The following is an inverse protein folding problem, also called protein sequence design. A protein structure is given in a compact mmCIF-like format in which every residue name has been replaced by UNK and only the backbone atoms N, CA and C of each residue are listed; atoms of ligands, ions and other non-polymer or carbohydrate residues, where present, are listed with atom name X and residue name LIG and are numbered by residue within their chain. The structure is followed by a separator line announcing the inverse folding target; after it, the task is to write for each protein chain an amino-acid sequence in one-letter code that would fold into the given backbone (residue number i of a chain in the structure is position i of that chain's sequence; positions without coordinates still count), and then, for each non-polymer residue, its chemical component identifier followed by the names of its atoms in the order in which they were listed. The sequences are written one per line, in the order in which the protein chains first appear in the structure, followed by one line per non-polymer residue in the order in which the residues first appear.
data_IF_228538020465
#
_entry.id   IF_228538020465
#
_cell.length_a   1.000
_cell.length_b   1.000
_cell.length_c   1.000
_cell.angle_alpha   90.00
_cell.angle_beta   90.00
_cell.angle_gamma   90.00
#
_symmetry.space_group_name_H-M   'P 1'
#
loop_
_entity.id
_entity.type
_entity.pdbx_description
1 polymer ?
#
# COMPACT_ATOMS: atom_id res chain seq x y z
N UNK A 1 -12.04 -3.54 8.09
CA UNK A 1 -11.52 -2.74 8.59
C UNK A 1 -12.47 -1.01 8.48
N UNK A 2 -12.96 -0.76 7.15
CA UNK A 2 -13.77 0.70 7.04
C UNK A 2 -14.97 0.69 7.76
N UNK A 3 -15.60 -0.59 8.07
CA UNK A 3 -16.71 -0.48 8.77
C UNK A 3 -16.26 -0.45 10.57
N UNK A 4 -15.33 -0.91 11.34
CA UNK A 4 -14.86 -0.88 12.15
C UNK A 4 -14.40 0.61 12.50
N UNK A 5 -13.59 1.18 11.33
CA UNK A 5 -13.19 2.54 11.54
C UNK A 5 -14.44 4.02 11.44
N UNK A 6 -15.37 3.46 10.90
CA UNK A 6 -16.61 4.39 10.90
C UNK A 6 -17.86 4.27 12.06
N UNK A 7 -17.63 2.83 12.95
CA UNK A 7 -18.30 3.04 13.90
C UNK A 7 -17.62 3.47 15.25
N UNK A 8 -15.93 3.56 15.13
CA UNK A 8 -15.16 3.96 15.65
C UNK A 8 -15.55 5.87 16.06
N UNK A 9 -15.62 6.36 14.98
CA UNK A 9 -15.88 7.87 14.34
C UNK A 9 -17.32 8.23 15.05
N UNK A 10 -18.10 7.34 14.76
CA UNK A 10 -19.49 7.80 15.19
C UNK A 10 -19.71 7.49 16.68
N UNK A 11 -18.79 6.69 17.14
CA UNK A 11 -18.82 6.29 18.73
C UNK A 11 -18.03 7.72 19.37
N UNK A 12 -16.99 8.17 18.85
CA UNK A 12 -16.52 9.19 19.24
C UNK A 12 -17.25 10.51 19.08
N UNK A 13 -18.33 10.38 17.81
CA UNK A 13 -18.78 11.94 17.72
C UNK A 13 -19.92 11.72 18.94
N UNK A 14 -20.39 10.88 19.58
CA UNK A 14 -21.09 10.68 20.34
C UNK A 14 -21.02 10.83 21.74
N UNK A 15 -19.81 10.42 22.18
CA UNK A 15 -18.78 10.24 23.62
C UNK A 15 -18.53 11.69 23.99
N UNK A 16 -17.36 11.85 23.05
CA UNK A 16 -16.78 13.24 23.01
C UNK A 16 -17.60 14.58 23.42
N UNK A 17 -18.53 14.76 23.00
CA UNK A 17 -19.27 16.13 23.28
C UNK A 17 -20.30 16.01 24.70
N UNK A 18 -20.14 14.93 25.26
CA UNK A 18 -20.83 14.76 26.74
C UNK A 18 -19.87 15.32 27.49
N UNK A 19 -18.91 15.14 27.72
CA UNK A 19 -17.68 15.64 28.70
C UNK A 19 -18.26 17.11 28.93
N UNK A 20 -18.48 17.52 28.24
CA UNK A 20 -18.61 19.43 28.75
C UNK A 20 -20.00 19.43 29.43
N UNK A 21 -21.23 18.97 29.29
CA UNK A 21 -22.45 19.02 30.07
C UNK A 21 -22.24 18.43 31.69
N UNK A 22 -21.34 17.31 31.33
CA UNK A 22 -20.58 15.98 32.64
C UNK A 22 -20.08 16.81 33.34
N UNK A 23 -19.13 17.13 33.00
CA UNK A 23 -18.70 18.38 33.98
C UNK A 23 -19.13 19.76 34.21
N UNK A 24 -19.98 20.27 33.77
CA UNK A 24 -21.09 21.45 34.12
C UNK A 24 -22.17 20.29 35.74
N UNK A 25 -22.53 19.61 35.49
CA UNK A 25 -23.26 18.76 36.16
C UNK A 25 -22.38 18.73 37.82
N UNK A 26 -21.00 17.79 37.23
CA UNK A 26 -19.94 17.48 38.46
C UNK A 26 -19.43 18.97 39.12
N UNK A 27 -19.13 20.22 38.59
CA UNK A 27 -18.86 21.23 39.09
C UNK A 27 -19.90 22.30 39.74
N UNK A 28 -21.23 21.45 39.63
CA UNK A 28 -22.90 22.10 40.15
C UNK A 28 -22.84 23.86 39.50
N UNK A 29 -22.59 23.89 37.99
CA UNK A 29 -23.07 24.55 37.30
C UNK A 29 -24.37 24.54 36.74
N UNK A 30 -25.01 23.73 36.96
CA UNK A 30 -26.56 23.47 36.76
C UNK A 30 -27.44 23.65 38.31
N UNK A 31 -28.56 24.28 38.27
CA UNK A 31 -29.56 24.66 39.22
C UNK A 31 -30.02 23.47 39.45
N UNK A 32 -30.05 22.88 41.02
CA UNK A 32 -30.38 21.80 41.54
C UNK A 32 -30.03 20.43 41.60
N UNK A 33 -28.55 20.42 41.44
CA UNK A 33 -27.42 19.76 41.83
C UNK A 33 -26.80 19.77 43.05
N UNK A 34 -27.01 18.86 43.89
CA UNK A 34 -26.40 19.03 45.07
C UNK A 34 -24.86 18.38 45.57
N UNK A 35 -24.39 18.43 46.43
CA UNK A 35 -23.25 17.74 46.19
C UNK A 35 -22.95 16.54 46.32
N UNK A 36 -24.14 15.91 46.87
CA UNK A 36 -24.03 14.40 46.60
C UNK A 36 -24.55 13.65 45.23
N UNK A 37 -24.91 14.48 44.55
CA UNK A 37 -25.19 14.32 43.05
C UNK A 37 -24.00 14.62 42.37
N UNK A 38 -23.67 15.74 42.55
CA UNK A 38 -22.18 16.38 41.49
C UNK A 38 -21.13 14.83 41.87
N UNK A 39 -21.14 14.55 43.01
CA UNK A 39 -20.16 13.28 43.13
C UNK A 39 -20.38 12.04 42.06
N UNK A 40 -21.94 11.60 42.17
CA UNK A 40 -21.95 11.00 41.50
C UNK A 40 -21.68 11.15 39.55
N UNK A 41 -21.77 12.26 39.15
CA UNK A 41 -21.71 13.02 38.13
C UNK A 41 -19.91 13.27 37.96
N UNK A 42 -18.99 13.60 38.85
CA UNK A 42 -17.52 13.16 38.81
C UNK A 42 -17.15 12.05 38.26
N UNK A 43 -17.43 11.19 38.97
CA UNK A 43 -17.34 9.21 38.31
C UNK A 43 -18.29 9.35 37.26
N UNK A 44 -18.74 9.41 36.78
CA UNK A 44 -19.17 9.61 35.41
C UNK A 44 -18.67 10.36 34.63
N UNK A 45 -18.19 10.98 34.46
CA UNK A 45 -17.17 12.19 34.04
C UNK A 45 -16.32 11.53 33.91
N UNK A 46 -15.16 10.74 34.81
CA UNK A 46 -14.15 10.47 34.58
C UNK A 46 -14.13 8.80 33.71
N UNK A 47 -15.17 8.12 34.15
CA UNK A 47 -15.45 6.84 33.45
C UNK A 47 -15.61 7.29 31.58
N UNK A 48 -16.26 8.54 31.44
CA UNK A 48 -16.30 8.80 30.26
C UNK A 48 -14.80 9.41 29.33
N UNK A 49 -14.22 9.79 30.62
CA UNK A 49 -13.17 10.39 29.90
C UNK A 49 -11.95 9.65 29.29
N UNK A 50 -12.27 8.45 29.96
CA UNK A 50 -11.76 6.94 30.03
C UNK A 50 -11.69 6.17 28.65
N UNK A 51 -13.08 6.29 28.72
CA UNK A 51 -13.89 5.91 27.40
C UNK A 51 -13.48 6.74 26.19
N UNK A 52 -13.43 7.70 25.81
CA UNK A 52 -13.03 8.65 25.20
C UNK A 52 -11.54 8.77 24.67
N UNK A 53 -10.99 8.59 25.38
CA UNK A 53 -9.11 8.18 25.52
C UNK A 53 -9.43 6.71 24.59
N UNK A 54 -10.18 5.98 25.14
CA UNK A 54 -9.28 4.60 24.70
C UNK A 54 -10.35 4.27 23.12
N UNK A 55 -11.41 5.13 22.71
CA UNK A 55 -11.89 5.26 21.33
C UNK A 55 -10.99 6.12 20.68
N UNK A 56 -10.50 7.25 20.87
CA UNK A 56 -9.29 7.78 20.28
C UNK A 56 -8.14 6.76 19.91
N UNK A 57 -7.59 6.21 20.86
CA UNK A 57 -6.42 5.24 20.84
C UNK A 57 -6.96 4.13 19.92
N UNK A 58 -7.82 3.28 19.73
CA UNK A 58 -8.43 2.48 18.73
C UNK A 58 -8.72 3.32 17.40
N UNK A 59 -9.17 4.46 17.28
CA UNK A 59 -9.09 5.19 15.97
C UNK A 59 -7.83 5.11 15.14
N UNK A 60 -6.88 5.74 16.07
CA UNK A 60 -5.25 5.41 15.67
C UNK A 60 -5.09 4.43 15.21
N UNK A 61 -5.13 3.10 15.86
CA UNK A 61 -4.57 1.85 16.13
C UNK A 61 -5.06 1.14 14.53
N UNK A 62 -6.72 1.34 14.05
CA UNK A 62 -7.08 1.00 12.92
C UNK A 62 -6.47 1.81 12.15
N UNK A 63 -6.29 3.39 12.01
CA UNK A 63 -5.74 4.22 10.78
C UNK A 63 -3.77 4.01 10.25
N UNK A 64 -3.62 2.96 11.77
CA UNK A 64 -2.05 2.67 11.60
C UNK A 64 -1.89 1.07 10.64
N UNK A 65 -3.73 0.16 11.60
CA UNK A 65 -3.46 -0.49 10.44
C UNK A 65 -3.60 -0.47 8.92
N UNK A 66 -4.89 0.18 8.65
CA UNK A 66 -5.24 0.70 7.27
C UNK A 66 -3.94 1.12 6.60
N UNK A 67 -2.72 2.08 6.95
CA UNK A 67 -1.86 2.56 6.22
C UNK A 67 -0.94 1.08 6.13
N UNK A 68 -0.77 0.37 7.03
CA UNK A 68 0.17 -0.61 6.78
C UNK A 68 -0.03 -1.16 5.65
N UNK A 69 -1.61 -1.68 5.68
CA UNK A 69 -2.13 -2.70 4.57
C UNK A 69 -1.69 -2.30 3.43
N UNK A 70 -2.66 -0.94 3.36
CA UNK A 70 -2.49 0.18 1.67
C UNK A 70 -0.56 -0.05 1.20
N UNK A 71 0.67 0.39 2.22
CA UNK A 71 1.83 -0.03 1.87
C UNK A 71 2.58 -1.22 1.75
N UNK A 72 1.76 -2.24 2.45
CA UNK A 72 1.84 -3.99 1.57
C UNK A 72 1.44 -4.28 0.19
N UNK A 73 0.65 -3.84 0.57
CA UNK A 73 -0.54 -3.71 -1.20
C UNK A 73 0.66 -3.30 -2.22
N UNK A 74 0.88 -1.60 -2.26
CA UNK A 74 1.98 -1.13 -3.01
C UNK A 74 3.24 -1.67 -3.01
N UNK A 75 4.09 -2.39 -2.19
CA UNK A 75 5.14 -2.97 -1.81
C UNK A 75 4.81 -4.23 -3.18
N UNK A 76 3.58 -5.15 -2.59
CA UNK A 76 3.45 -6.06 -3.79
C UNK A 76 3.18 -5.75 -5.12
N UNK A 77 2.19 -5.01 -5.44
CA UNK A 77 2.13 -4.28 -7.05
C UNK A 77 3.21 -4.08 -7.78
N UNK A 78 4.56 -3.40 -6.75
CA UNK A 78 5.91 -2.99 -6.96
C UNK A 78 6.74 -4.19 -7.76
N UNK A 79 6.52 -4.92 -6.65
CA UNK A 79 7.13 -6.88 -7.21
C UNK A 79 6.22 -7.30 -8.70
N UNK A 80 5.13 -7.26 -8.59
CA UNK A 80 4.60 -7.72 -9.75
C UNK A 80 5.11 -7.03 -11.32
N UNK A 81 4.76 -5.31 -10.67
CA UNK A 81 5.32 -4.99 -11.87
C UNK A 81 6.81 -4.80 -12.37
N UNK A 82 7.70 -5.41 -11.47
CA UNK A 82 9.13 -5.59 -11.81
C UNK A 82 9.45 -6.71 -12.90
N UNK A 83 8.49 -7.68 -12.17
CA UNK A 83 8.39 -9.02 -12.62
C UNK A 83 7.23 -8.66 -13.92
N UNK A 84 6.42 -8.45 -14.49
CA UNK A 84 6.02 -8.39 -15.65
C UNK A 84 7.03 -7.35 -16.60
N UNK A 85 7.46 -6.34 -16.48
CA UNK A 85 8.59 -5.83 -17.14
C UNK A 85 9.46 -6.61 -17.04
N UNK A 86 10.37 -7.21 -16.64
CA UNK A 86 11.47 -8.22 -16.40
C UNK A 86 10.98 -9.13 -17.85
N UNK A 87 10.24 -9.89 -17.76
CA UNK A 87 8.66 -10.65 -18.65
C UNK A 87 8.62 -10.24 -20.16
N UNK A 88 8.52 -8.84 -20.51
CA UNK A 88 8.04 -8.06 -20.92
C UNK A 88 9.71 -7.68 -21.76
N UNK A 89 10.62 -7.55 -21.24
CA UNK A 89 12.07 -6.92 -21.99
C UNK A 89 12.81 -8.60 -22.19
N UNK A 90 12.08 -9.76 -21.96
CA UNK A 90 12.97 -10.97 -22.01
C UNK A 90 12.42 -11.19 -23.80
N UNK A 91 11.58 -10.69 -23.83
CA UNK A 91 10.35 -10.97 -25.03
C UNK A 91 10.95 -10.41 -25.97
N UNK A 92 10.52 -8.62 -25.72
CA UNK A 92 11.15 -7.87 -26.66
C UNK A 92 12.54 -7.59 -27.34
N UNK A 93 13.29 -8.49 -26.46
CA UNK A 93 14.58 -8.48 -27.19
C UNK A 93 14.91 -9.29 -28.16
N UNK A 94 14.25 -10.38 -28.33
CA UNK A 94 14.10 -11.35 -29.74
C UNK A 94 13.37 -10.87 -30.49
N UNK A 95 12.76 -10.51 -30.19
CA UNK A 95 11.29 -9.63 -31.40
C UNK A 95 11.86 -8.60 -32.12
N UNK A 96 12.66 -7.64 -31.23
CA UNK A 96 13.35 -6.67 -32.02
C UNK A 96 14.48 -6.38 -32.74
N UNK A 97 15.37 -7.88 -31.99
CA UNK A 97 16.38 -8.68 -33.27
C UNK A 97 15.40 -9.08 -34.19
N UNK A 98 14.77 -10.08 -34.35
CA UNK A 98 14.17 -10.81 -35.71
C UNK A 98 13.74 -9.96 -36.65
N UNK A 99 12.78 -8.30 -35.49
CA UNK A 99 12.30 -7.25 -36.70
C UNK A 99 13.17 -6.80 -37.40
N UNK A 100 14.15 -6.61 -37.39
CA UNK A 100 15.90 -5.75 -38.10
C UNK A 100 15.70 -7.08 -38.87
N UNK A 101 16.03 -7.55 -38.88
CA UNK A 101 16.59 -8.69 -39.68
C UNK A 101 15.05 -8.81 -40.66
N UNK A 102 14.13 -9.01 -40.29
CA UNK A 102 12.79 -9.30 -41.01
C UNK A 102 12.67 -7.77 -42.19
N UNK A 103 13.30 -7.10 -41.68
CA UNK A 103 13.28 -5.63 -42.59
C UNK A 103 14.31 -5.99 -44.02
N UNK A 104 13.13 -5.64 -45.44
CA UNK A 104 13.54 -5.64 -46.26
C UNK A 104 14.70 -4.70 -46.91
N UNK A 105 15.83 -4.50 -46.23
CA UNK A 105 17.29 -4.02 -47.07
C UNK A 105 18.09 -4.17 -47.80
N UNK A 106 18.33 -3.66 -48.93
CA UNK A 106 18.97 -3.92 -50.22
C UNK A 106 20.29 -4.42 -49.54
N UNK A 107 20.83 -4.21 -48.36
CA UNK A 107 22.62 -4.07 -48.05
C UNK A 107 22.43 -4.41 -47.20
N UNK A 108 22.02 -5.67 -46.49
CA UNK A 108 22.44 -6.78 -45.16
C UNK A 108 23.39 -7.62 -45.48
N UNK A 109 24.60 -7.33 -45.37
CA UNK A 109 25.64 -8.55 -45.65
C UNK A 109 25.41 -9.91 -44.96
N UNK A 110 25.36 -9.46 -43.57
CA UNK A 110 25.07 -11.06 -42.85
C UNK A 110 24.34 -11.93 -42.97
N UNK A 111 23.20 -11.39 -44.04
CA UNK A 111 22.21 -12.34 -45.02
C UNK A 111 22.82 -13.24 -45.62
N UNK A 112 23.99 -12.76 -46.40
CA UNK A 112 25.02 -13.66 -47.73
C UNK A 112 25.19 -14.66 -46.70
N UNK A 113 26.04 -14.28 -45.51
CA UNK A 113 26.92 -15.03 -45.12
C UNK A 113 26.52 -16.44 -44.42
N UNK A 114 27.49 -17.53 -45.02
CA UNK A 114 26.64 -18.85 -44.43
C UNK A 114 26.71 -18.87 -43.06
N UNK A 115 27.68 -18.14 -41.94
CA UNK A 115 27.47 -18.30 -40.81
C UNK A 115 26.62 -17.02 -39.84
N UNK A 116 26.23 -16.17 -40.36
CA UNK A 116 25.19 -14.78 -40.34
C UNK A 116 23.99 -15.26 -39.49
N UNK A 117 23.03 -16.11 -39.95
CA UNK A 117 22.05 -17.08 -39.38
C UNK A 117 22.34 -17.71 -38.15
N UNK A 118 23.28 -18.60 -37.76
CA UNK A 118 23.54 -18.91 -36.32
C UNK A 118 24.48 -18.02 -35.66
N UNK A 119 25.17 -17.36 -36.06
CA UNK A 119 25.75 -16.20 -35.01
C UNK A 119 24.52 -15.57 -34.60
N UNK A 120 23.61 -14.96 -35.47
CA UNK A 120 22.19 -14.38 -35.08
C UNK A 120 21.51 -15.04 -33.90
N UNK A 121 21.46 -15.80 -33.82
CA UNK A 121 20.62 -17.16 -32.93
C UNK A 121 21.51 -17.07 -31.71
N UNK A 122 23.13 -17.39 -31.66
CA UNK A 122 23.87 -17.77 -30.65
C UNK A 122 23.90 -16.44 -30.18
N UNK A 123 24.01 -14.94 -30.41
CA UNK A 123 24.23 -13.82 -29.40
C UNK A 123 22.85 -13.40 -29.36
N UNK A 124 21.97 -14.12 -30.10
CA UNK A 124 20.63 -13.26 -29.45
C UNK A 124 20.25 -14.08 -28.11
N UNK A 125 20.67 -15.44 -27.99
CA UNK A 125 20.24 -16.48 -26.83
C UNK A 125 21.82 -15.91 -25.85
N UNK A 126 22.56 -15.33 -26.53
CA UNK A 126 23.29 -14.58 -25.06
C UNK A 126 22.89 -13.73 -24.34
N UNK A 127 22.72 -13.13 -25.63
CA UNK A 127 21.99 -11.66 -24.87
C UNK A 127 20.49 -12.12 -23.98
N UNK A 128 19.60 -12.81 -24.54
CA UNK A 128 18.56 -13.12 -23.10
C UNK A 128 19.18 -13.59 -22.40
N UNK A 129 20.06 -14.77 -22.57
CA UNK A 129 20.56 -15.22 -21.40
C UNK A 129 21.01 -13.95 -20.46
N UNK A 130 21.95 -13.45 -20.58
CA UNK A 130 22.65 -11.98 -19.74
C UNK A 130 21.54 -11.08 -18.82
N UNK A 131 20.39 -11.12 -19.85
CA UNK A 131 19.51 -9.87 -19.20
C UNK A 131 18.89 -10.74 -18.04
N UNK A 132 18.58 -12.21 -18.60
CA UNK A 132 17.77 -12.77 -17.65
C UNK A 132 18.67 -13.23 -16.05
N UNK A 133 19.99 -13.57 -16.64
CA UNK A 133 21.03 -13.51 -15.43
C UNK A 133 20.57 -11.97 -14.60
N UNK A 134 20.83 -10.95 -15.45
CA UNK A 134 21.14 -9.67 -14.53
C UNK A 134 19.74 -9.34 -13.64
N UNK A 135 18.42 -9.70 -14.30
CA UNK A 135 16.81 -9.90 -13.76
C UNK A 135 17.40 -10.54 -12.34
N UNK A 136 17.56 -11.94 -12.62
CA UNK A 136 17.67 -12.64 -11.55
C UNK A 136 18.18 -12.53 -10.34
N UNK A 137 19.84 -12.12 -10.79
CA UNK A 137 20.18 -11.22 -9.69
C UNK A 137 19.85 -10.33 -8.84
N UNK A 138 19.38 -9.55 -9.59
CA UNK A 138 18.19 -8.11 -9.12
C UNK A 138 17.06 -8.75 -8.35
N UNK A 139 16.40 -10.29 -8.23
CA UNK A 139 15.39 -10.26 -7.83
C UNK A 139 14.03 -10.10 -8.10
N UNK A 140 14.16 -9.85 -9.39
CA UNK A 140 13.10 -9.28 -10.63
C UNK A 140 12.20 -10.89 -11.29
N UNK A 141 13.25 -11.69 -11.18
CA UNK A 141 12.47 -12.87 -11.46
C UNK A 141 13.01 -14.02 -10.72
#
# INVERSE_FOLDING_TARGET
MYQLKRELVELRRTVVPLAAPLRDLAERRVPGVDKELAAYFRDVADHLAQAAERVTVLTELVDNALTMALAQTSIQQNHDMRRISAAAALIAVPVAIAGVYGMNFDHMPELRWVFGYPLMLVSTATLVTVVYLVFRRKKWL
#
